data_IF_530181884388
#
_entry.id   IF_530181884388
#
_cell.length_a   1.000
_cell.length_b   1.000
_cell.length_c   1.000
_cell.angle_alpha   90.00
_cell.angle_beta   90.00
_cell.angle_gamma   90.00
#
_symmetry.space_group_name_H-M   'P 1'
#
loop_
_entity.id
_entity.type
_entity.pdbx_description
1 polymer ?
#
# COMPACT_ATOMS: atom_id res chain seq x y z
N UNK A 1 28.93 -13.24 5.83
CA UNK A 1 27.97 -12.57 6.71
C UNK A 1 26.15 -12.41 5.60
N UNK A 2 25.67 -13.44 5.29
CA UNK A 2 24.72 -12.83 4.30
C UNK A 2 23.43 -12.64 5.05
N UNK A 3 22.43 -11.89 4.56
CA UNK A 3 21.25 -11.68 5.00
C UNK A 3 20.06 -12.68 5.86
N UNK A 4 20.03 -12.85 6.97
CA UNK A 4 18.82 -13.59 7.35
C UNK A 4 18.42 -13.42 8.11
N UNK A 5 17.02 -14.59 7.03
CA UNK A 5 15.58 -14.54 7.22
C UNK A 5 15.27 -14.55 8.81
N UNK A 6 14.97 -13.42 9.75
CA UNK A 6 14.30 -13.42 11.05
C UNK A 6 12.66 -13.96 11.25
N UNK A 7 12.18 -12.94 10.26
CA UNK A 7 10.81 -13.14 10.51
C UNK A 7 9.87 -13.52 9.23
N UNK A 8 9.22 -14.16 8.80
CA UNK A 8 8.11 -14.46 7.84
C UNK A 8 6.82 -14.67 7.77
N UNK A 9 5.86 -13.76 7.07
CA UNK A 9 4.58 -13.58 7.00
C UNK A 9 3.92 -13.56 5.79
N UNK A 10 2.71 -13.92 5.14
CA UNK A 10 1.97 -13.76 4.17
C UNK A 10 1.21 -12.83 4.37
N UNK A 11 1.00 -11.57 3.13
CA UNK A 11 0.29 -10.93 3.41
C UNK A 11 -1.07 -11.27 2.68
N UNK A 12 -1.97 -9.82 3.99
CA UNK A 12 -3.31 -10.74 3.88
C UNK A 12 -4.09 -11.15 2.45
N UNK A 13 -3.98 -10.41 1.45
CA UNK A 13 -4.26 -10.69 -0.09
C UNK A 13 -3.41 -11.44 -0.69
N UNK A 14 -3.65 -12.34 -1.49
CA UNK A 14 -2.71 -13.27 -2.05
C UNK A 14 -3.16 -12.93 -3.63
N UNK A 15 -2.11 -12.49 -4.61
CA UNK A 15 -1.97 -12.34 -6.19
C UNK A 15 -2.18 -14.00 -6.57
N UNK A 16 -3.21 -13.55 -7.57
CA UNK A 16 -3.07 -14.94 -8.67
C UNK A 16 -2.39 -14.72 -9.49
N UNK A 17 -1.66 -15.36 -10.12
CA UNK A 17 -0.71 -15.52 -10.94
C UNK A 17 -0.80 -17.10 -12.21
N UNK A 18 -0.07 -16.68 -13.13
CA UNK A 18 0.63 -18.14 -13.84
C UNK A 18 1.68 -17.91 -14.29
N UNK A 19 2.65 -19.10 -14.31
CA UNK A 19 4.03 -19.03 -15.04
C UNK A 19 3.85 -19.03 -16.73
N UNK A 20 4.04 -18.39 -17.70
CA UNK A 20 3.99 -18.09 -18.93
C UNK A 20 5.36 -18.37 -19.65
N UNK A 21 6.20 -19.12 -20.30
CA UNK A 21 6.83 -18.81 -20.64
C UNK A 21 8.52 -17.91 -20.01
N UNK A 22 8.44 -18.43 -18.36
CA UNK A 22 9.18 -17.64 -17.64
C UNK A 22 8.97 -16.81 -16.97
N UNK A 23 7.56 -15.82 -17.20
CA UNK A 23 7.24 -14.93 -17.24
C UNK A 23 6.38 -14.63 -15.73
N UNK A 24 6.25 -14.28 -14.88
CA UNK A 24 5.33 -14.45 -14.10
C UNK A 24 3.87 -13.66 -15.07
N UNK A 25 2.40 -13.60 -15.18
CA UNK A 25 1.08 -13.40 -15.85
C UNK A 25 0.28 -13.57 -14.50
N UNK A 26 -0.05 -12.38 -13.98
CA UNK A 26 -1.09 -11.70 -13.10
C UNK A 26 -2.66 -12.10 -13.92
N UNK A 27 -3.12 -12.60 -12.54
CA UNK A 27 -4.62 -12.70 -13.47
C UNK A 27 -5.21 -11.38 -13.48
N UNK A 28 -6.41 -11.22 -14.52
CA UNK A 28 -6.64 -9.76 -15.15
C UNK A 28 -7.83 -9.18 -13.96
N UNK A 29 -7.98 -9.83 -12.82
CA UNK A 29 -9.00 -9.05 -11.78
C UNK A 29 -8.64 -9.11 -10.61
N UNK A 30 -6.95 -9.83 -10.67
CA UNK A 30 -6.48 -9.90 -9.33
C UNK A 30 -5.72 -8.68 -8.57
N UNK A 31 -5.85 -8.20 -7.30
CA UNK A 31 -5.56 -7.17 -6.56
C UNK A 31 -3.64 -7.56 -6.85
N UNK A 32 -3.23 -6.74 -7.18
CA UNK A 32 -1.40 -6.76 -7.17
C UNK A 32 -0.69 -6.75 -6.00
N UNK A 33 -1.40 -6.34 -5.00
CA UNK A 33 -0.31 -6.42 -3.95
C UNK A 33 0.28 -5.57 -3.44
N UNK A 34 0.85 -5.11 -2.50
CA UNK A 34 1.95 -3.82 -2.12
C UNK A 34 2.97 -3.73 -3.30
N UNK A 35 2.88 -2.23 -3.41
CA UNK A 35 3.42 -1.10 -4.68
C UNK A 35 4.40 -0.39 -3.79
N UNK A 36 4.46 -0.40 -2.17
CA UNK A 36 5.31 0.53 -1.55
C UNK A 36 5.64 0.76 -0.21
N UNK A 37 6.88 0.68 0.58
CA UNK A 37 7.09 0.32 1.66
C UNK A 37 7.44 1.41 2.15
N UNK A 38 6.98 1.77 3.47
CA UNK A 38 7.53 3.34 4.45
C UNK A 38 7.88 2.08 6.03
N UNK A 39 8.44 3.02 6.54
CA UNK A 39 8.86 2.21 8.37
C UNK A 39 9.02 3.96 8.51
N UNK A 40 7.99 3.46 10.21
CA UNK A 40 7.92 4.34 10.48
C UNK A 40 8.89 3.59 12.14
N UNK A 41 8.76 4.12 13.62
CA UNK A 41 9.43 4.23 14.39
C UNK A 41 8.74 2.93 14.92
N UNK A 42 7.82 2.75 14.90
CA UNK A 42 7.06 1.52 15.42
C UNK A 42 5.75 0.26 14.54
N UNK A 43 5.62 1.23 13.13
CA UNK A 43 5.10 0.71 12.09
C UNK A 43 5.82 0.39 10.84
N UNK A 44 5.29 -0.94 9.90
CA UNK A 44 5.42 -0.68 8.57
C UNK A 44 4.14 -0.53 8.17
N UNK A 45 4.25 0.21 6.83
CA UNK A 45 3.04 0.56 6.18
C UNK A 45 3.52 0.31 4.45
N UNK A 46 2.63 -0.25 4.00
CA UNK A 46 2.49 -0.37 2.80
C UNK A 46 1.74 0.04 1.95
N UNK A 47 1.64 0.56 0.67
CA UNK A 47 0.95 1.24 -0.21
C UNK A 47 0.04 -0.09 -1.09
N UNK A 48 -0.91 -0.37 -0.89
CA UNK A 48 -1.58 -1.83 -1.79
C UNK A 48 -2.64 -1.36 -1.98
N UNK A 49 -2.29 -2.28 -4.02
CA UNK A 49 -2.95 -1.79 -5.11
C UNK A 49 -4.03 -2.30 -5.04
N UNK A 50 -5.05 -1.92 -4.24
CA UNK A 50 -6.65 -2.15 -4.13
C UNK A 50 -7.84 -2.15 -5.16
N UNK A 51 -7.21 -1.21 -6.11
CA UNK A 51 -7.63 -1.60 -7.37
C UNK A 51 -7.67 -2.28 -8.08
N UNK A 52 -8.54 -3.20 -9.17
CA UNK A 52 -8.50 -4.21 -9.59
C UNK A 52 -9.13 -3.64 -10.91
N UNK A 53 -7.60 -4.06 -11.95
CA UNK A 53 -7.22 -3.52 -13.40
C UNK A 53 -8.49 -4.86 -14.34
N UNK A 54 -9.78 -3.95 -13.99
CA UNK A 54 -10.48 -4.38 -15.20
C UNK A 54 -10.11 -4.32 -16.83
N UNK A 55 -10.49 -5.08 -17.39
CA UNK A 55 -10.28 -4.61 -18.74
C UNK A 55 -9.06 -4.51 -19.67
N UNK A 56 -8.99 -3.97 -21.25
CA UNK A 56 -8.37 -2.98 -21.53
C UNK A 56 -8.78 -1.77 -21.28
N UNK A 57 -6.99 -1.26 -21.18
CA UNK A 57 -7.81 0.12 -21.02
C UNK A 57 -8.07 1.05 -21.99
N UNK A 58 -8.92 1.94 -21.41
CA UNK A 58 -9.31 2.94 -22.39
C UNK A 58 -8.47 3.54 -23.44
N UNK A 59 -8.99 3.75 -25.20
CA UNK A 59 -7.75 4.35 -25.72
C UNK A 59 -7.33 5.44 -25.35
N UNK A 60 -5.71 5.81 -25.26
CA UNK A 60 -5.45 7.01 -25.05
C UNK A 60 -5.35 7.21 -23.28
N UNK A 61 -5.50 6.02 -22.82
CA UNK A 61 -5.44 6.23 -20.71
C UNK A 61 -4.05 6.21 -20.98
N UNK A 62 -3.69 7.38 -20.28
CA UNK A 62 -1.98 7.01 -19.79
C UNK A 62 -2.00 5.65 -18.80
N UNK A 63 -0.70 5.97 -18.42
CA UNK A 63 0.07 4.68 -17.53
C UNK A 63 -0.17 5.35 -16.46
N UNK A 64 -0.55 6.29 -16.36
CA UNK A 64 -0.69 7.20 -15.04
C UNK A 64 -2.04 7.40 -14.74
N UNK A 65 -3.19 7.05 -15.17
CA UNK A 65 -4.51 7.53 -14.67
C UNK A 65 -4.64 7.02 -13.13
N UNK A 66 -5.16 7.66 -12.88
CA UNK A 66 -5.62 8.41 -11.32
C UNK A 66 -6.43 7.14 -11.37
N UNK A 67 -7.23 6.64 -11.72
CA UNK A 67 -8.07 5.67 -11.46
C UNK A 67 -7.71 4.18 -11.12
N UNK A 68 -5.81 3.73 -11.54
CA UNK A 68 -5.70 2.96 -11.48
C UNK A 68 -4.69 2.91 -10.33
N UNK A 69 -4.88 4.09 -9.77
CA UNK A 69 -3.88 4.41 -8.14
C UNK A 69 -4.20 3.47 -7.47
N UNK A 70 -3.88 3.12 -6.22
CA UNK A 70 -4.38 2.56 -4.82
C UNK A 70 -4.40 3.98 -3.94
N UNK A 71 -5.40 3.16 -2.88
CA UNK A 71 -5.93 3.87 -2.32
C UNK A 71 -5.83 3.52 -0.98
N UNK A 72 -5.60 2.26 -0.25
CA UNK A 72 -5.18 1.46 0.95
C UNK A 72 -4.30 1.74 1.38
N UNK A 73 -3.84 1.96 2.73
CA UNK A 73 -2.55 1.85 3.10
C UNK A 73 -2.59 0.50 4.41
N UNK A 74 -1.53 -0.30 4.61
CA UNK A 74 -1.61 -1.41 5.35
C UNK A 74 -0.68 -1.31 6.12
N UNK A 75 -1.11 -1.03 7.56
CA UNK A 75 -0.30 -0.79 8.97
C UNK A 75 0.32 -1.96 9.42
N UNK A 76 1.10 -2.47 9.17
CA UNK A 76 1.57 -3.79 10.41
C UNK A 76 2.60 -3.06 11.60
N UNK A 77 2.80 -4.21 12.54
CA UNK A 77 3.86 -3.50 13.52
C UNK A 77 5.36 -4.33 13.61
N UNK A 78 5.69 -4.23 13.89
CA UNK A 78 7.58 -5.30 13.64
C UNK A 78 7.05 -6.29 14.06
N UNK A 79 6.28 -6.92 14.43
CA UNK A 79 6.07 -8.29 14.73
C UNK A 79 5.04 -8.53 13.13
N UNK A 80 4.99 -7.83 12.50
CA UNK A 80 4.14 -8.25 10.89
C UNK A 80 3.09 -8.55 11.12
N UNK A 81 2.55 -8.63 12.09
CA UNK A 81 1.01 -8.45 12.50
C UNK A 81 -0.27 -7.22 11.78
N UNK A 82 -0.58 -7.42 10.66
CA UNK A 82 -1.25 -6.25 10.41
C UNK A 82 -2.45 -5.97 11.36
N UNK A 83 -2.40 -4.12 12.36
CA UNK A 83 -3.06 -3.57 13.09
C UNK A 83 -4.35 -2.65 12.77
N UNK A 84 -4.09 -2.15 11.28
CA UNK A 84 -4.73 -1.10 10.47
C UNK A 84 -4.47 -1.12 9.29
N UNK A 85 -6.33 -0.86 8.64
CA UNK A 85 -6.47 -0.74 6.98
C UNK A 85 -6.79 0.63 6.68
N UNK A 86 -5.81 1.07 5.84
CA UNK A 86 -6.88 2.80 6.14
C UNK A 86 -7.14 2.94 4.36
N UNK A 87 -8.38 3.15 4.19
CA UNK A 87 -9.20 3.55 3.07
C UNK A 87 -8.88 4.84 2.86
N UNK A 88 -7.61 5.39 2.02
CA UNK A 88 -8.64 6.90 1.45
C UNK A 88 -9.33 7.42 0.34
N UNK A 89 -9.64 8.36 0.73
CA UNK A 89 -10.94 8.72 -0.45
C UNK A 89 -10.32 9.22 -1.92
N UNK A 90 -9.12 9.19 -1.78
CA UNK A 90 -8.18 10.11 -2.94
C UNK A 90 -6.82 8.56 -3.29
N UNK A 91 -6.50 8.82 -4.69
CA UNK A 91 -5.15 8.17 -4.92
C UNK A 91 -4.05 8.69 -4.55
N UNK A 92 -3.06 7.68 -4.35
CA UNK A 92 -2.10 7.96 -3.30
C UNK A 92 -1.25 7.19 -4.55
N UNK A 93 -0.20 8.45 -4.56
CA UNK A 93 1.06 8.44 -5.46
C UNK A 93 2.60 7.50 -4.87
N UNK A 94 2.83 7.67 -3.52
CA UNK A 94 4.49 7.58 -2.84
C UNK A 94 4.04 7.74 -1.54
N UNK A 95 4.98 6.97 -0.95
CA UNK A 95 5.08 7.05 0.41
C UNK A 95 5.86 7.20 1.09
N UNK A 96 6.47 7.94 2.25
CA UNK A 96 7.41 7.60 2.99
C UNK A 96 7.66 7.60 4.39
N UNK A 97 8.22 7.18 5.20
CA UNK A 97 7.85 7.03 6.76
C UNK A 97 8.99 7.84 7.37
N UNK A 98 8.93 8.63 8.51
CA UNK A 98 9.88 9.13 9.29
C UNK A 98 9.69 7.88 10.33
N UNK A 99 10.74 7.68 10.67
CA UNK A 99 11.90 6.79 11.51
C UNK A 99 12.08 7.02 12.85
N UNK A 100 12.06 8.45 12.73
CA UNK A 100 12.09 8.68 14.76
C UNK A 100 10.56 9.12 14.97
N UNK A 101 9.52 8.93 14.40
CA UNK A 101 8.10 9.12 14.65
C UNK A 101 7.15 8.05 14.20
N UNK A 102 5.77 8.10 14.31
CA UNK A 102 5.07 6.91 13.94
C UNK A 102 4.15 7.69 13.07
N UNK A 103 4.59 7.94 11.91
CA UNK A 103 4.07 9.24 10.68
C UNK A 103 4.30 8.87 9.72
N UNK A 104 3.72 8.85 8.78
CA UNK A 104 3.80 8.71 7.13
C UNK A 104 3.51 9.95 6.27
N UNK A 105 4.07 10.50 5.45
CA UNK A 105 4.08 11.17 4.19
C UNK A 105 3.52 10.26 2.93
N UNK A 106 2.76 11.47 2.23
CA UNK A 106 1.88 10.70 1.08
C UNK A 106 2.01 11.72 -0.03
N UNK A 107 2.60 11.38 -0.77
CA UNK A 107 1.91 12.46 -2.45
C UNK A 107 0.64 11.79 -2.58
N UNK A 108 -0.61 12.63 -2.94
CA UNK A 108 -1.75 12.23 -3.12
C UNK A 108 -2.10 13.12 -4.20
N UNK A 109 -3.46 12.57 -4.79
CA UNK A 109 -4.31 13.43 -5.82
C UNK A 109 -5.44 13.76 -5.46
N UNK A 110 -6.16 14.74 -4.91
CA UNK A 110 -6.79 15.08 -4.16
C UNK A 110 -7.64 16.77 -4.31
N UNK A 111 -8.06 17.58 -5.66
CA UNK A 111 -8.05 17.45 -6.63
C UNK A 111 -6.66 17.08 -7.45
N UNK A 112 -5.54 17.93 -6.74
CA UNK A 112 -4.34 18.13 -7.15
C UNK A 112 -2.92 17.54 -6.64
N UNK A 113 -2.15 17.93 -6.69
CA UNK A 113 -1.06 16.97 -6.15
C UNK A 113 -0.84 17.59 -4.70
N UNK A 114 -1.12 17.26 -3.61
CA UNK A 114 -0.88 17.40 -2.41
C UNK A 114 -0.12 16.17 -1.62
N UNK A 115 1.24 16.82 -0.34
CA UNK A 115 1.59 16.37 0.10
C UNK A 115 0.65 16.29 1.55
N UNK A 116 0.54 15.10 1.93
CA UNK A 116 -0.31 14.88 3.64
C UNK A 116 0.80 14.24 4.47
N UNK A 117 0.74 14.62 5.45
CA UNK A 117 1.01 13.86 6.91
C UNK A 117 -0.19 12.65 7.70
N UNK A 118 0.30 11.81 7.65
CA UNK A 118 -0.65 10.66 8.13
C UNK A 118 -0.24 10.39 9.76
N UNK A 119 -0.44 10.80 10.75
CA UNK A 119 -0.36 10.26 12.24
C UNK A 119 -0.58 9.10 12.48
N UNK A 120 0.11 8.09 12.88
CA UNK A 120 -0.57 6.28 12.86
C UNK A 120 -1.21 6.56 14.45
N UNK A 121 -0.29 7.09 15.35
CA UNK A 121 -0.77 7.14 16.21
C UNK A 121 -2.51 7.52 16.74
N UNK A 122 -2.35 8.74 16.05
CA UNK A 122 -4.28 9.13 16.63
C UNK A 122 -5.35 7.99 15.79
N UNK A 123 -4.61 7.12 15.07
CA UNK A 123 -5.51 5.97 14.81
C UNK A 123 -6.22 4.95 15.82
N UNK A 124 -4.69 4.90 16.49
CA UNK A 124 -5.39 4.19 17.65
C UNK A 124 -6.07 4.70 18.37
N UNK A 125 -5.89 6.37 19.28
CA UNK A 125 -6.56 7.11 19.74
C UNK A 125 -8.13 6.81 19.43
N UNK A 126 -8.38 7.38 18.27
CA UNK A 126 -10.21 7.13 17.51
C UNK A 126 -10.62 5.84 17.39
N UNK A 127 -9.72 4.72 17.39
CA UNK A 127 -10.84 3.21 18.10
C UNK A 127 -10.60 3.33 19.48
N UNK A 128 -10.11 4.04 20.14
CA UNK A 128 -9.96 3.85 21.98
C UNK A 128 -11.31 4.86 22.69
N UNK A 129 -11.69 5.46 21.42
CA UNK A 129 -12.44 7.18 22.07
C UNK A 129 -14.07 6.63 21.99
N UNK A 130 -14.19 4.82 21.70
CA UNK A 130 -15.90 4.90 21.64
C UNK A 130 -16.27 5.00 23.19
#
# INVERSE_FOLDING_TARGET
>A
DGCKLSLDKELPEKIDYTVQDGNLVTAKDSKRGAMELALTKNHIVTLDRDVVVEGEKPKGASPRDPSTLPHSLFIYDYELNLTHILNMQFPILRICGDSQGDVVYAIVLSPEYKLIQINISSINDSRNAK
#
